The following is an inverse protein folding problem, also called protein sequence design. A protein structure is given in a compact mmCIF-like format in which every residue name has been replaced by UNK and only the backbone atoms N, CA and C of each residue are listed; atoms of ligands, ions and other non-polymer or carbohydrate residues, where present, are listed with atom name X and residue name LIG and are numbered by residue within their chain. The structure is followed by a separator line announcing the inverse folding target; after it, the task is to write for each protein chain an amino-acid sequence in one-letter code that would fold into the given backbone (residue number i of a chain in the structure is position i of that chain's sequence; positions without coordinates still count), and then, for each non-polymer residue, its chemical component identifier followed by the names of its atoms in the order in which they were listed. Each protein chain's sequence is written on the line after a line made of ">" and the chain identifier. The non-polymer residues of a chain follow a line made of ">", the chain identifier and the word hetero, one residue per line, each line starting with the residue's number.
data_IF_918799549475
#
_entry.id   IF_918799549475
#
_cell.length_a   1.000
_cell.length_b   1.000
_cell.length_c   1.000
_cell.angle_alpha   90.00
_cell.angle_beta   90.00
_cell.angle_gamma   90.00
#
_symmetry.space_group_name_H-M   'P 1'
#
loop_
_entity.id
_entity.type
_entity.pdbx_description
1 polymer ?
#
# COMPACT_ATOMS: atom_id res chain seq x y z
N UNK A 1 -11.41 38.92 44.61
CA UNK A 1 -12.13 37.97 43.63
C UNK A 1 -11.72 38.31 41.74
N UNK A 2 -12.19 39.75 41.68
CA UNK A 2 -12.19 40.02 39.83
C UNK A 2 -10.72 39.71 39.39
N UNK A 3 -9.53 39.90 40.29
CA UNK A 3 -8.20 39.90 39.30
C UNK A 3 -8.06 38.47 39.65
N UNK A 4 -8.54 37.57 40.19
CA UNK A 4 -7.89 35.96 40.09
C UNK A 4 -9.41 35.49 38.89
N UNK A 5 -10.05 35.67 38.93
CA UNK A 5 -11.27 35.06 37.78
C UNK A 5 -10.79 36.16 36.39
N UNK A 6 -10.18 36.91 36.19
CA UNK A 6 -9.13 37.57 34.93
C UNK A 6 -8.08 36.83 34.56
N UNK A 7 -7.61 36.33 35.70
CA UNK A 7 -5.92 35.55 35.71
C UNK A 7 -6.55 33.98 34.87
N UNK A 8 -7.52 33.28 35.68
CA UNK A 8 -8.10 31.95 35.19
C UNK A 8 -8.73 32.10 33.80
N UNK A 9 -8.70 33.01 32.88
CA UNK A 9 -9.78 33.25 31.85
C UNK A 9 -8.45 33.82 30.37
N UNK A 10 -7.40 33.76 31.25
CA UNK A 10 -6.68 34.39 30.27
C UNK A 10 -5.49 32.62 30.52
N UNK A 11 -5.26 31.72 31.07
CA UNK A 11 -5.28 30.72 31.14
C UNK A 11 -5.52 29.61 30.35
N UNK A 12 -7.29 29.88 30.19
CA UNK A 12 -7.87 28.65 29.36
C UNK A 12 -8.15 28.99 27.64
N UNK A 13 -7.35 29.87 27.54
CA UNK A 13 -7.49 30.54 26.25
C UNK A 13 -6.02 30.32 25.12
N UNK A 14 -5.09 29.25 26.69
CA UNK A 14 -3.64 29.06 25.51
C UNK A 14 -3.70 27.48 25.16
N UNK A 15 -4.89 26.67 25.34
CA UNK A 15 -5.10 25.77 24.78
C UNK A 15 -5.81 25.24 23.56
N UNK A 16 -5.85 26.49 22.96
CA UNK A 16 -6.25 26.49 21.03
C UNK A 16 -5.65 26.66 20.50
N UNK A 17 -4.44 26.38 20.58
CA UNK A 17 -3.10 26.21 19.26
C UNK A 17 -2.04 25.15 19.36
N UNK A 18 -3.55 23.69 19.33
CA UNK A 18 -2.23 22.84 18.64
C UNK A 18 -3.46 22.50 17.78
N UNK A 19 -3.46 22.44 16.79
CA UNK A 19 -4.33 22.55 15.22
C UNK A 19 -3.18 22.41 14.13
N UNK A 20 -2.60 21.23 13.75
CA UNK A 20 -2.27 21.02 12.34
C UNK A 20 -0.49 20.65 12.73
N UNK A 21 -0.31 19.63 13.37
CA UNK A 21 0.47 18.62 12.39
C UNK A 21 -0.22 17.69 12.24
N UNK A 22 -1.00 17.99 10.83
CA UNK A 22 -1.04 16.74 9.98
C UNK A 22 0.02 16.10 9.79
N UNK A 23 0.68 14.79 9.35
CA UNK A 23 1.85 14.13 9.14
C UNK A 23 1.93 14.34 7.73
N UNK A 24 2.80 15.48 7.17
CA UNK A 24 3.67 15.95 6.02
C UNK A 24 4.23 14.14 5.10
N UNK A 25 4.25 13.33 5.52
CA UNK A 25 4.56 12.21 4.48
C UNK A 25 3.96 12.73 3.36
N UNK A 26 4.60 13.91 2.76
CA UNK A 26 4.52 14.14 0.93
C UNK A 26 5.44 13.17 0.80
N UNK A 27 4.17 11.88 -0.02
CA UNK A 27 5.59 11.28 -1.25
C UNK A 27 5.43 13.24 -2.29
N UNK A 28 6.97 13.52 -2.78
CA UNK A 28 7.16 14.65 -3.45
C UNK A 28 5.95 14.88 -4.51
N UNK A 29 5.72 16.31 -4.99
CA UNK A 29 5.20 16.47 -5.68
C UNK A 29 5.80 16.50 -6.86
N UNK A 30 5.39 15.03 -7.36
CA UNK A 30 6.28 14.88 -8.70
C UNK A 30 5.60 15.63 -9.90
N UNK A 31 6.41 16.25 -10.61
CA UNK A 31 6.00 17.31 -11.71
C UNK A 31 5.15 15.90 -12.50
N UNK A 32 4.28 16.90 -13.19
CA UNK A 32 3.31 16.41 -14.19
C UNK A 32 3.99 15.75 -15.26
N UNK A 33 5.09 15.04 -15.53
CA UNK A 33 5.44 14.90 -17.17
C UNK A 33 6.08 13.60 -16.94
N UNK A 34 6.06 13.00 -16.01
CA UNK A 34 7.20 11.58 -15.72
C UNK A 34 6.12 10.57 -16.51
N UNK A 35 7.06 10.44 -17.79
CA UNK A 35 6.38 9.77 -18.65
C UNK A 35 6.95 8.17 -18.15
N UNK A 36 5.03 7.39 -17.52
CA UNK A 36 4.74 6.22 -16.91
C UNK A 36 6.01 4.87 -16.95
N UNK A 37 6.86 5.65 -16.15
CA UNK A 37 7.85 4.00 -16.52
C UNK A 37 7.46 2.87 -16.39
N UNK A 38 7.44 2.48 -17.34
CA UNK A 38 7.45 1.21 -18.18
C UNK A 38 8.10 0.02 -17.39
N UNK A 39 6.88 -0.92 -16.05
CA UNK A 39 7.81 -1.64 -15.11
C UNK A 39 7.26 -2.92 -14.89
N UNK A 40 8.08 -3.47 -15.34
CA UNK A 40 7.55 -5.06 -15.32
C UNK A 40 7.39 -5.70 -14.23
N UNK A 41 7.95 -5.12 -12.78
CA UNK A 41 8.05 -5.56 -12.06
C UNK A 41 7.53 -4.60 -10.87
N UNK A 42 6.40 -4.31 -9.39
CA UNK A 42 6.88 -3.15 -9.34
C UNK A 42 6.47 -3.83 -7.22
N UNK A 43 6.84 -2.89 -6.09
CA UNK A 43 6.98 -3.60 -5.00
C UNK A 43 5.76 -2.39 -4.25
N UNK A 44 5.07 -2.81 -3.61
CA UNK A 44 3.63 -2.21 -2.76
C UNK A 44 3.90 -2.44 -1.50
N UNK A 45 4.25 -1.38 -0.81
CA UNK A 45 4.20 -1.35 1.04
C UNK A 45 2.97 -2.10 1.13
N UNK A 46 3.30 -2.60 2.73
CA UNK A 46 2.13 -3.26 3.65
C UNK A 46 1.76 -2.23 4.52
N UNK A 47 0.86 -2.34 5.30
CA UNK A 47 0.95 -1.77 6.61
C UNK A 47 2.05 -1.93 7.99
N UNK A 48 2.39 -3.35 7.29
CA UNK A 48 3.64 -3.95 8.05
C UNK A 48 4.88 -3.34 7.38
N UNK A 49 5.70 -2.41 8.29
CA UNK A 49 6.59 -2.07 7.51
C UNK A 49 8.08 -3.11 7.20
N UNK A 50 7.90 -4.22 7.42
CA UNK A 50 8.93 -5.34 6.94
C UNK A 50 8.20 -5.83 6.15
N UNK A 51 7.00 -5.68 5.33
CA UNK A 51 6.66 -6.80 4.23
C UNK A 51 5.85 -5.68 3.10
N UNK A 52 6.14 -6.17 1.76
CA UNK A 52 5.99 -5.74 0.37
C UNK A 52 5.22 -6.86 -0.28
N UNK A 53 4.45 -6.86 -1.19
CA UNK A 53 4.17 -7.34 -2.17
C UNK A 53 4.64 -7.06 -3.60
N UNK A 54 5.71 -7.68 -3.94
CA UNK A 54 6.07 -7.46 -5.67
C UNK A 54 4.85 -7.86 -6.36
N UNK A 55 4.65 -7.39 -7.27
CA UNK A 55 4.00 -7.63 -8.27
C UNK A 55 4.39 -7.97 -9.89
N UNK A 56 4.18 -8.98 -10.77
CA UNK A 56 4.35 -8.59 -12.15
C UNK A 56 3.52 -8.30 -12.53
N UNK A 57 3.28 -6.62 -13.12
CA UNK A 57 2.37 -5.61 -13.23
C UNK A 57 2.03 -6.14 -14.99
N UNK A 58 2.67 -7.06 -15.62
CA UNK A 58 2.37 -7.58 -16.73
C UNK A 58 1.34 -8.17 -16.79
N UNK A 59 0.76 -9.33 -15.98
CA UNK A 59 0.24 -10.52 -15.98
C UNK A 59 -0.37 -11.04 -14.64
N UNK A 60 -0.03 -10.31 -13.40
CA UNK A 60 -0.56 -9.88 -12.08
C UNK A 60 0.11 -11.63 -10.94
N UNK A 61 1.09 -12.28 -11.33
CA UNK A 61 1.54 -12.72 -10.90
C UNK A 61 2.27 -11.93 -9.61
N UNK A 62 2.34 -12.46 -8.11
CA UNK A 62 2.79 -11.79 -7.07
C UNK A 62 3.68 -12.86 -6.13
N UNK A 63 4.05 -12.14 -5.06
CA UNK A 63 5.04 -12.76 -4.60
C UNK A 63 5.05 -11.57 -3.12
N UNK A 64 5.09 -12.55 -1.80
CA UNK A 64 5.38 -11.35 -0.97
C UNK A 64 6.65 -11.72 -0.64
N UNK A 65 7.56 -10.32 0.14
CA UNK A 65 8.85 -9.88 -0.05
C UNK A 65 9.17 -9.69 1.68
N UNK A 66 9.92 -10.14 2.13
CA UNK A 66 9.97 -9.82 3.31
C UNK A 66 11.21 -9.18 3.75
N UNK A 67 11.64 -8.36 4.37
CA UNK A 67 13.13 -7.98 4.28
C UNK A 67 13.64 -8.08 6.23
N UNK A 68 15.02 -8.28 5.92
CA UNK A 68 15.40 -8.35 7.50
C UNK A 68 16.74 -8.43 7.84
N UNK A 69 17.94 -7.52 9.05
CA UNK A 69 18.85 -7.82 8.94
C UNK A 69 19.18 -9.19 9.35
N UNK A 70 18.24 -10.22 9.98
CA UNK A 70 18.44 -11.54 10.36
C UNK A 70 18.39 -12.25 9.10
N UNK A 71 19.12 -13.33 8.65
CA UNK A 71 18.98 -13.70 7.54
C UNK A 71 18.08 -14.76 7.25
N UNK A 72 17.73 -15.25 8.59
CA UNK A 72 16.73 -16.49 8.27
C UNK A 72 15.24 -15.85 8.35
N UNK A 73 15.16 -14.22 8.60
CA UNK A 73 13.91 -13.67 8.66
C UNK A 73 13.33 -12.68 7.04
N UNK A 74 14.65 -12.83 6.56
CA UNK A 74 14.08 -12.31 5.07
C UNK A 74 14.23 -13.29 4.16
N UNK A 75 12.96 -13.18 3.09
CA UNK A 75 12.58 -13.98 2.23
C UNK A 75 11.92 -13.46 1.46
N UNK A 76 11.88 -14.05 -0.37
CA UNK A 76 10.56 -14.29 -1.10
C UNK A 76 9.81 -15.44 -1.18
N UNK A 77 8.66 -15.40 -1.08
CA UNK A 77 7.79 -16.36 -0.93
C UNK A 77 6.44 -16.08 -2.24
N UNK A 78 6.05 -17.11 -2.73
CA UNK A 78 4.77 -17.19 -4.04
C UNK A 78 3.30 -16.68 -2.97
N UNK A 79 2.88 -15.38 -3.46
CA UNK A 79 1.91 -14.92 -3.04
C UNK A 79 0.54 -15.56 -4.22
N UNK A 80 0.50 -15.27 -5.59
CA UNK A 80 0.34 -15.98 -6.92
C UNK A 80 1.06 -16.44 -7.43
N UNK A 81 0.94 -17.34 -8.59
CA UNK A 81 1.86 -17.24 -9.33
C UNK A 81 0.77 -17.97 -10.39
N UNK A 82 -0.86 -17.88 -10.33
CA UNK A 82 -1.81 -17.84 -11.29
C UNK A 82 -1.43 -16.76 -12.13
N UNK A 83 -1.47 -16.81 -13.66
CA UNK A 83 -1.28 -15.85 -14.74
C UNK A 83 -3.13 -15.11 -14.73
N UNK A 84 -3.22 -14.07 -14.55
CA UNK A 84 -4.54 -13.38 -14.54
C UNK A 84 -4.89 -13.02 -15.75
N UNK A 85 -3.88 -13.14 -17.05
CA UNK A 85 -4.11 -13.12 -18.35
C UNK A 85 -3.39 -14.13 -19.27
N UNK A 86 -3.81 -14.36 -20.25
CA UNK A 86 -3.11 -15.16 -21.38
C UNK A 86 -1.72 -13.93 -22.21
N UNK A 87 -0.63 -15.43 -22.35
CA UNK A 87 0.35 -14.41 -22.82
C UNK A 87 0.78 -13.63 -23.53
N UNK A 88 -0.84 -13.55 -24.81
CA UNK A 88 -0.41 -12.67 -26.14
C UNK A 88 -1.22 -11.46 -25.97
N UNK A 89 -1.92 -11.15 -24.21
CA UNK A 89 -2.08 -9.92 -23.94
C UNK A 89 -1.47 -9.20 -22.67
N UNK A 90 -0.40 -9.86 -22.34
CA UNK A 90 0.67 -9.57 -21.44
C UNK A 90 0.88 -8.32 -21.87
N UNK A 91 1.14 -6.98 -20.96
CA UNK A 91 1.18 -6.21 -21.24
C UNK A 91 1.54 -5.15 -19.95
N UNK A 92 3.15 -4.67 -19.66
CA UNK A 92 3.50 -4.31 -19.07
C UNK A 92 2.84 -2.99 -18.13
N UNK A 93 2.53 -2.94 -16.90
CA UNK A 93 1.84 -1.72 -15.99
C UNK A 93 0.28 -2.35 -16.22
N UNK A 94 0.07 -3.16 -16.84
CA UNK A 94 -1.40 -3.96 -16.62
C UNK A 94 -1.78 -3.76 -15.69
N UNK A 95 -1.66 -4.39 -14.35
CA UNK A 95 -1.75 -4.61 -13.24
C UNK A 95 -1.38 -3.79 -12.36
N UNK A 96 -2.25 -2.99 -10.99
CA UNK A 96 -1.44 -2.35 -10.21
C UNK A 96 -2.57 -2.89 -8.71
N UNK A 97 -2.09 -2.71 -7.52
CA UNK A 97 -2.32 -3.12 -6.47
C UNK A 97 -2.95 -1.85 -5.68
N UNK A 98 -3.74 -1.71 -5.15
CA UNK A 98 -4.38 -0.64 -4.17
C UNK A 98 -4.63 -0.96 -2.35
N UNK A 99 -3.51 -0.37 -1.84
CA UNK A 99 -3.92 -0.67 -0.38
C UNK A 99 -5.48 -0.40 -0.08
N UNK A 100 -6.02 -1.49 0.91
CA UNK A 100 -6.66 -0.93 2.00
C UNK A 100 -6.31 -1.10 3.50
N UNK A 101 -7.12 -0.36 4.30
CA UNK A 101 -7.36 -0.47 5.72
C UNK A 101 -6.83 -1.25 6.75
N UNK A 102 -7.21 -2.47 5.76
CA UNK A 102 -6.55 -3.57 6.07
C UNK A 102 -5.47 -3.98 5.86
N UNK A 103 -4.45 -4.31 6.91
CA UNK A 103 -3.35 -4.44 6.40
C UNK A 103 -3.02 -5.70 5.68
N UNK A 104 -3.62 -7.01 5.48
CA UNK A 104 -3.91 -8.02 4.73
C UNK A 104 -4.20 -8.14 3.33
N UNK A 105 -4.96 -7.12 3.49
CA UNK A 105 -5.53 -7.01 1.99
C UNK A 105 -5.88 -5.57 1.13
N UNK A 106 -5.60 -6.30 -0.66
CA UNK A 106 -5.28 -5.01 -1.30
C UNK A 106 -6.23 -5.03 -2.22
N UNK A 107 -6.93 -4.50 -3.04
CA UNK A 107 -7.67 -4.24 -4.83
C UNK A 107 -6.37 -4.36 -5.80
N UNK A 108 -6.65 -5.96 -6.10
CA UNK A 108 -5.60 -5.32 -7.65
C UNK A 108 -6.79 -5.17 -8.71
N UNK A 109 -6.23 -3.92 -9.55
CA UNK A 109 -7.06 -3.41 -10.60
C UNK A 109 -6.09 -4.22 -11.94
N UNK A 110 -7.10 -4.48 -12.76
CA UNK A 110 -6.71 -4.62 -14.29
C UNK A 110 -6.41 -3.39 -15.01
N UNK A 111 -6.02 -2.71 -14.98
CA UNK A 111 -6.00 -1.13 -15.85
C UNK A 111 -6.75 -0.99 -17.08
N UNK A 112 -6.51 -2.32 -17.83
CA UNK A 112 -6.83 -2.35 -19.36
C UNK A 112 -9.05 -2.22 -19.45
N UNK A 113 -8.78 -3.56 -18.45
CA UNK A 113 -10.60 -3.88 -19.11
C UNK A 113 -11.01 -3.95 -17.28
N UNK A 114 -10.24 -3.02 -16.42
CA UNK A 114 -11.36 -3.30 -15.06
C UNK A 114 -11.52 -4.00 -14.07
N UNK A 115 -11.63 -4.93 -14.55
CA UNK A 115 -11.35 -6.07 -13.66
C UNK A 115 -10.63 -6.30 -12.20
N UNK A 116 -10.92 -6.33 -11.05
CA UNK A 116 -10.82 -6.35 -10.09
C UNK A 116 -10.68 -7.59 -9.12
N UNK A 117 -9.76 -7.72 -7.87
CA UNK A 117 -9.63 -8.79 -7.24
C UNK A 117 -9.16 -8.23 -5.95
N UNK A 118 -9.83 -9.30 -4.69
CA UNK A 118 -9.38 -9.14 -3.46
C UNK A 118 -7.73 -9.76 -3.38
N UNK A 119 -6.63 -9.36 -2.88
CA UNK A 119 -5.43 -9.94 -2.67
C UNK A 119 -5.62 -9.99 -1.10
N UNK A 120 -5.37 -11.36 -0.64
CA UNK A 120 -4.85 -11.71 0.76
C UNK A 120 -3.15 -12.02 0.62
N UNK A 121 -3.01 -11.52 1.75
CA UNK A 121 -1.18 -11.86 2.05
C UNK A 121 -1.84 -12.42 3.36
N UNK A 122 -0.59 -13.18 3.61
CA UNK A 122 -0.32 -13.39 5.15
C UNK A 122 0.97 -14.37 5.36
N UNK A 123 1.65 -14.56 6.74
CA UNK A 123 2.61 -15.15 7.11
C UNK A 123 2.11 -16.26 6.37
N UNK A 124 1.23 -17.20 7.21
CA UNK A 124 0.71 -18.50 6.70
C UNK A 124 0.36 -18.85 5.20
N UNK A 125 0.84 -19.44 4.76
CA UNK A 125 0.90 -19.67 3.30
C UNK A 125 -0.51 -20.06 2.71
N UNK A 126 -1.12 -20.66 3.88
CA UNK A 126 -2.33 -21.34 3.56
C UNK A 126 -3.66 -20.71 3.33
N UNK A 127 -3.65 -18.89 4.25
CA UNK A 127 -4.28 -17.96 3.98
C UNK A 127 -3.86 -16.84 3.04
N UNK A 128 -3.07 -17.49 1.92
CA UNK A 128 -2.93 -16.42 1.04
C UNK A 128 -4.04 -16.58 0.11
N UNK A 129 -4.39 -15.59 -1.01
CA UNK A 129 -5.08 -15.80 -1.93
C UNK A 129 -5.58 -14.59 -2.94
N UNK A 130 -6.31 -14.83 -3.89
CA UNK A 130 -6.59 -14.15 -4.55
C UNK A 130 -8.05 -14.52 -4.96
N UNK A 131 -8.68 -13.56 -5.27
CA UNK A 131 -10.14 -13.80 -5.41
C UNK A 131 -11.07 -12.61 -5.72
N UNK A 132 -11.98 -13.13 -7.09
CA UNK A 132 -12.36 -12.29 -8.50
C UNK A 132 -13.31 -11.55 -7.18
N UNK A 133 -13.61 -9.92 -7.66
CA UNK A 133 -14.95 -9.43 -6.99
C UNK A 133 -15.74 -8.87 -8.20
N UNK A 134 -16.99 -9.64 -7.90
CA UNK A 134 -18.36 -9.42 -9.10
C UNK A 134 -19.34 -8.52 -8.68
#
# INVERSE_FOLDING_TARGET
>A
MNKIILTVIILLTTMGSIAQSLSENNPETINQNVEKEILTYRLFPTQNMWTFIKLNTRNGKMWQVQYSMDVNKRFESNLSLISLVDIDYEVDNRFTLYPTQNTWNFILLDQIDGRTWQVQWSIDYGKRGIMRIN
#
